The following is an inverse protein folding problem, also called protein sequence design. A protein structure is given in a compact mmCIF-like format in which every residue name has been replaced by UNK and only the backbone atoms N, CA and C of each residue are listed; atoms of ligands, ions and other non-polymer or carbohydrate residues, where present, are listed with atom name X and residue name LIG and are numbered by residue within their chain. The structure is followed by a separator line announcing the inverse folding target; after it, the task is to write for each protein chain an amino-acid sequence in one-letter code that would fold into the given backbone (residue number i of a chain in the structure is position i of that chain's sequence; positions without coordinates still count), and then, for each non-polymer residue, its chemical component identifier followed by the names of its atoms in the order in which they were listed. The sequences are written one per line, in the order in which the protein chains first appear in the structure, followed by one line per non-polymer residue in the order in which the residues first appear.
data_IF_780489350962
#
_entry.id   IF_780489350962
#
_cell.length_a   1.000
_cell.length_b   1.000
_cell.length_c   1.000
_cell.angle_alpha   90.00
_cell.angle_beta   90.00
_cell.angle_gamma   90.00
#
_symmetry.space_group_name_H-M   'P 1'
#
loop_
_entity.id
_entity.type
_entity.pdbx_description
1 polymer ?
#
# COMPACT_ATOMS: atom_id res chain seq x y z
N UNK A 1 -5.78 -65.54 38.32
CA UNK A 1 -5.04 -64.97 37.24
C UNK A 1 -5.68 -63.22 37.12
N UNK A 2 -5.55 -62.41 37.07
CA UNK A 2 -5.75 -61.07 37.14
C UNK A 2 -5.16 -60.30 35.88
N UNK A 3 -6.22 -60.29 34.78
CA UNK A 3 -5.26 -59.33 33.67
C UNK A 3 -5.56 -57.89 33.60
N UNK A 4 -3.68 -57.52 34.09
CA UNK A 4 -4.12 -56.15 33.81
C UNK A 4 -4.42 -55.56 32.25
N UNK A 5 -5.51 -54.08 32.23
CA UNK A 5 -5.78 -53.70 30.62
C UNK A 5 -4.71 -52.61 31.06
N UNK A 6 -3.58 -52.30 30.09
CA UNK A 6 -3.15 -51.26 30.22
C UNK A 6 -3.93 -50.01 28.89
N UNK A 7 -4.26 -48.93 29.41
CA UNK A 7 -4.42 -48.11 28.07
C UNK A 7 -3.65 -46.97 28.11
N UNK A 8 -3.31 -47.32 26.78
CA UNK A 8 -2.43 -45.97 26.37
C UNK A 8 -3.18 -44.97 25.70
N UNK A 9 -3.14 -43.87 26.95
CA UNK A 9 -3.39 -42.34 26.36
C UNK A 9 -2.81 -41.75 25.45
N UNK A 10 -3.14 -41.73 24.06
CA UNK A 10 -2.56 -41.27 23.37
C UNK A 10 -3.10 -39.76 22.84
N UNK A 11 -2.14 -38.71 23.26
CA UNK A 11 -2.19 -37.89 23.65
C UNK A 11 -1.90 -36.91 22.33
N UNK A 12 -2.93 -36.36 21.65
CA UNK A 12 -2.44 -35.59 20.29
C UNK A 12 -2.21 -34.03 20.43
N UNK A 13 -1.09 -34.01 20.90
CA UNK A 13 -0.50 -32.59 20.60
C UNK A 13 -0.86 -32.30 19.26
N UNK A 14 -2.16 -30.62 19.55
CA UNK A 14 -2.57 -30.19 18.19
C UNK A 14 -1.31 -29.47 18.03
N UNK A 15 -0.94 -29.26 17.07
CA UNK A 15 -0.03 -28.17 16.62
C UNK A 15 -1.14 -27.22 16.11
N UNK A 16 -1.44 -26.17 16.92
CA UNK A 16 -2.00 -25.45 16.27
C UNK A 16 -1.19 -24.01 15.27
N UNK A 17 -1.86 -24.21 14.56
CA UNK A 17 -1.40 -22.81 13.85
C UNK A 17 -1.66 -21.73 14.39
N UNK A 18 -0.45 -20.76 14.40
CA UNK A 18 -0.81 -19.54 15.04
C UNK A 18 -1.48 -19.03 13.59
N UNK A 19 -2.15 -18.22 13.97
CA UNK A 19 -2.92 -17.55 12.91
C UNK A 19 -2.08 -16.05 13.07
N UNK A 20 -0.98 -15.68 12.05
CA UNK A 20 -0.47 -14.54 11.81
C UNK A 20 -1.46 -13.35 12.12
N UNK A 21 -1.37 -12.55 13.20
CA UNK A 21 -2.11 -10.99 13.01
C UNK A 21 -2.06 -10.53 12.08
N UNK A 22 -2.77 -10.59 11.18
CA UNK A 22 -2.29 -9.87 9.67
C UNK A 22 -2.57 -8.76 10.00
N UNK A 23 -1.63 -7.78 9.43
CA UNK A 23 -1.88 -6.26 8.85
C UNK A 23 -2.40 -5.55 8.09
N UNK A 24 -2.92 -4.35 8.14
CA UNK A 24 -3.06 -3.56 7.08
C UNK A 24 -2.77 -1.71 6.61
N UNK A 25 -2.53 -1.32 5.52
CA UNK A 25 -1.92 -0.10 4.91
C UNK A 25 -3.57 0.48 3.95
N UNK A 26 -3.16 1.48 3.71
CA UNK A 26 -3.73 2.28 2.93
C UNK A 26 -3.39 3.67 2.42
N UNK A 27 -2.93 3.26 1.16
CA UNK A 27 -2.20 4.21 -0.11
C UNK A 27 -3.25 4.65 -1.16
N UNK A 28 -3.07 6.44 -1.13
CA UNK A 28 -3.23 6.54 -2.39
C UNK A 28 -2.33 7.36 -3.51
N UNK A 29 -2.19 7.06 -4.48
CA UNK A 29 -0.85 7.01 -5.62
C UNK A 29 -1.81 7.29 -6.87
N UNK A 30 -2.30 7.91 -7.00
CA UNK A 30 -3.37 8.18 -8.14
C UNK A 30 -4.35 6.96 -8.64
N UNK A 31 -4.15 6.92 -9.78
CA UNK A 31 -5.34 5.54 -10.19
C UNK A 31 -4.98 4.29 -9.62
N UNK A 32 -5.61 3.51 -8.63
CA UNK A 32 -5.88 2.21 -8.36
C UNK A 32 -5.26 1.63 -8.79
N UNK A 33 -5.55 1.15 -10.49
CA UNK A 33 -5.20 -0.25 -11.26
C UNK A 33 -3.79 -0.15 -11.19
N UNK A 34 -3.36 1.08 -10.85
CA UNK A 34 -1.88 1.22 -11.07
C UNK A 34 -0.99 1.04 -9.68
N UNK A 35 -1.63 1.18 -8.63
CA UNK A 35 -0.85 0.92 -7.16
C UNK A 35 -1.24 -0.37 -6.85
N UNK A 36 -2.16 -1.33 -7.45
CA UNK A 36 -2.39 -2.47 -6.79
C UNK A 36 -1.18 -3.33 -7.26
N UNK A 37 -0.59 -3.90 -8.41
CA UNK A 37 0.11 -4.41 -8.99
C UNK A 37 1.33 -4.31 -8.30
N UNK A 38 2.35 -3.16 -7.88
CA UNK A 38 3.39 -2.79 -7.01
C UNK A 38 3.02 -3.67 -5.69
N UNK A 39 2.26 -3.66 -5.05
CA UNK A 39 1.59 -4.14 -3.80
C UNK A 39 1.57 -5.69 -3.79
N UNK A 40 0.74 -5.84 -4.91
CA UNK A 40 0.63 -7.48 -5.07
C UNK A 40 1.88 -8.70 -5.39
N UNK A 41 2.80 -7.61 -5.73
CA UNK A 41 4.74 -7.96 -6.53
C UNK A 41 5.11 -8.51 -5.14
N UNK A 42 5.13 -7.98 -3.74
CA UNK A 42 6.03 -7.96 -3.18
C UNK A 42 5.32 -8.74 -2.01
N UNK A 43 6.48 -9.74 -1.73
CA UNK A 43 6.51 -11.01 -0.78
C UNK A 43 6.13 -10.41 0.94
N UNK A 44 5.35 -11.38 1.51
CA UNK A 44 4.52 -10.95 2.88
C UNK A 44 3.26 -10.48 2.30
N UNK A 45 2.82 -9.83 1.46
CA UNK A 45 1.40 -9.27 0.96
C UNK A 45 0.26 -10.14 0.62
N UNK A 46 -0.47 -10.41 1.57
CA UNK A 46 -1.76 -11.28 1.58
C UNK A 46 -2.63 -11.35 0.31
N UNK A 47 -3.05 -10.02 0.74
CA UNK A 47 -4.28 -9.07 -0.23
C UNK A 47 -4.30 -7.31 -0.75
N UNK A 48 -4.76 -7.11 -1.53
CA UNK A 48 -5.03 -6.11 -1.75
C UNK A 48 -6.56 -5.60 -2.24
N UNK A 49 -6.80 -4.33 -2.16
CA UNK A 49 -8.20 -3.97 -2.70
C UNK A 49 -8.03 -2.49 -2.93
N UNK A 50 -8.99 -2.51 -4.05
CA UNK A 50 -8.42 -1.00 -4.45
C UNK A 50 -10.04 -0.39 -3.98
N UNK A 51 -10.02 0.55 -3.90
CA UNK A 51 -11.46 1.53 -3.08
C UNK A 51 -11.28 3.22 -3.01
N UNK A 52 -12.08 3.60 -1.73
CA UNK A 52 -12.16 4.87 -1.69
C UNK A 52 -12.19 5.13 -0.36
N UNK A 53 -11.14 6.13 -0.30
CA UNK A 53 -10.97 6.53 1.35
C UNK A 53 -10.72 8.29 1.62
N UNK A 54 -10.88 8.84 2.39
CA UNK A 54 -10.51 9.74 2.78
C UNK A 54 -11.66 11.15 2.86
N UNK A 55 -12.90 11.03 2.12
CA UNK A 55 -14.22 11.84 1.74
C UNK A 55 -15.04 11.48 2.80
N UNK A 56 -16.46 12.78 2.90
CA UNK A 56 -17.25 12.62 3.39
C UNK A 56 -18.32 11.66 2.95
N UNK A 57 -18.78 11.40 1.68
CA UNK A 57 -19.68 10.75 1.06
C UNK A 57 -19.59 9.29 1.77
N UNK A 58 -21.28 8.67 2.17
CA UNK A 58 -20.86 7.03 2.57
C UNK A 58 -21.04 6.57 1.32
N UNK A 59 -20.32 4.91 1.27
CA UNK A 59 -20.79 4.03 0.06
C UNK A 59 -20.48 4.74 -1.14
N UNK A 60 -19.34 5.45 -1.34
CA UNK A 60 -19.71 6.62 -2.74
C UNK A 60 -19.80 5.72 -4.31
N UNK A 61 -19.92 5.77 -5.05
CA UNK A 61 -19.66 5.20 -6.51
C UNK A 61 -18.34 5.56 -6.96
N UNK A 62 -17.97 4.87 -7.67
CA UNK A 62 -16.66 5.21 -8.93
C UNK A 62 -17.53 6.42 -9.40
N UNK A 63 -18.29 6.64 -10.27
CA UNK A 63 -18.94 7.97 -10.97
C UNK A 63 -18.73 9.04 -9.86
N UNK A 64 -19.05 8.92 -8.75
CA UNK A 64 -19.33 9.93 -7.99
C UNK A 64 -17.86 10.60 -7.11
N UNK A 65 -17.18 9.68 -7.44
CA UNK A 65 -15.64 9.88 -6.98
C UNK A 65 -14.94 10.52 -8.14
N UNK A 66 -15.03 9.89 -9.09
CA UNK A 66 -14.64 10.15 -10.70
C UNK A 66 -15.23 12.05 -11.14
N UNK A 67 -16.47 11.80 -10.54
CA UNK A 67 -16.80 12.96 -10.76
C UNK A 67 -16.44 14.45 -10.03
N UNK A 68 -15.78 14.15 -8.64
CA UNK A 68 -15.31 15.21 -7.85
C UNK A 68 -16.31 15.27 -6.48
N UNK A 69 -16.34 16.10 -5.86
CA UNK A 69 -16.61 16.52 -5.09
C UNK A 69 -17.24 15.78 -3.51
N UNK A 70 -16.93 14.06 -3.97
CA UNK A 70 -16.51 13.69 -2.66
C UNK A 70 -15.83 13.63 -1.58
N UNK A 71 -14.85 14.23 -2.11
CA UNK A 71 -13.63 14.35 -1.10
C UNK A 71 -12.69 13.41 -1.40
N UNK A 72 -13.47 11.99 -1.15
CA UNK A 72 -12.45 10.25 -1.42
C UNK A 72 -11.22 10.97 -2.58
N UNK A 73 -10.12 9.99 -1.94
CA UNK A 73 -9.21 9.44 -2.73
C UNK A 73 -9.26 7.95 -3.41
N UNK A 74 -8.80 7.92 -4.44
CA UNK A 74 -8.70 5.98 -5.15
C UNK A 74 -7.41 5.74 -4.30
N UNK A 75 -7.69 4.94 -3.26
CA UNK A 75 -6.43 3.94 -2.60
C UNK A 75 -6.73 2.27 -2.99
N UNK A 76 -5.76 2.07 -2.61
CA UNK A 76 -5.24 0.09 -2.48
C UNK A 76 -5.05 0.47 -0.58
N UNK A 77 -5.73 -0.42 -0.19
CA UNK A 77 -5.76 -0.83 0.90
C UNK A 77 -4.74 -2.56 0.84
N UNK A 78 -3.70 -2.29 1.57
CA UNK A 78 -3.16 -3.54 1.94
C UNK A 78 -3.07 -4.44 3.20
N UNK A 79 -3.33 -5.59 2.98
CA UNK A 79 -3.43 -6.49 4.08
C UNK A 79 -1.96 -7.65 3.39
N UNK A 80 -1.41 -7.24 4.92
CA UNK A 80 0.35 -8.17 5.13
C UNK A 80 0.12 -9.07 6.22
N UNK A 81 1.13 -9.62 6.04
CA UNK A 81 1.90 -11.05 7.15
C UNK A 81 3.36 -9.93 7.63
N UNK A 82 3.31 -9.73 8.58
CA UNK A 82 4.10 -8.69 9.79
C UNK A 82 5.34 -8.77 9.81
N UNK A 83 4.84 -10.88 9.80
CA UNK A 83 6.48 -11.21 9.63
C UNK A 83 6.79 -12.04 8.75
N UNK A 84 6.55 -11.61 7.80
CA UNK A 84 7.09 -11.77 6.10
C UNK A 84 7.54 -10.24 5.57
N UNK A 85 6.95 -9.41 6.11
CA UNK A 85 6.78 -8.05 5.67
C UNK A 85 6.67 -6.93 6.65
N UNK A 86 7.18 -5.83 6.60
CA UNK A 86 7.08 -4.66 7.23
C UNK A 86 6.34 -3.39 6.33
N UNK A 87 5.44 -2.25 7.45
CA UNK A 87 4.90 -1.39 7.31
C UNK A 87 6.03 -0.38 6.34
N UNK A 88 7.52 -0.19 6.70
CA UNK A 88 8.53 0.51 6.10
C UNK A 88 9.09 -0.24 5.18
N UNK A 89 8.60 -1.37 4.15
CA UNK A 89 8.51 -2.00 3.36
C UNK A 89 8.10 -1.37 1.90
N UNK A 90 6.47 -1.50 2.91
CA UNK A 90 5.16 -1.39 1.79
C UNK A 90 5.24 0.94 1.45
N UNK A 91 5.61 1.12 2.83
CA UNK A 91 6.03 2.49 2.68
C UNK A 91 6.81 2.80 1.22
N UNK A 92 8.53 1.96 1.24
CA UNK A 92 9.37 1.89 0.05
C UNK A 92 8.48 1.54 -1.53
N UNK A 93 7.52 0.56 -1.49
CA UNK A 93 7.21 0.12 -2.59
C UNK A 93 6.27 1.69 -2.92
N UNK A 94 5.34 2.16 -2.03
CA UNK A 94 4.34 3.44 -2.05
C UNK A 94 5.32 4.64 -2.68
N UNK A 95 6.55 4.71 -2.10
CA UNK A 95 7.32 6.11 -2.57
C UNK A 95 8.03 5.85 -3.85
N UNK A 96 8.13 4.29 -4.27
CA UNK A 96 8.60 4.28 -5.48
C UNK A 96 7.99 3.98 -6.88
N UNK A 97 6.32 3.99 -6.53
CA UNK A 97 5.69 4.26 -7.38
C UNK A 97 4.84 5.33 -7.53
N UNK A 98 5.00 6.50 -7.12
CA UNK A 98 4.61 7.83 -7.09
C UNK A 98 5.32 8.81 -7.56
N UNK A 99 4.79 10.30 -8.16
CA UNK A 99 5.55 11.14 -8.21
C UNK A 99 5.43 12.16 -6.70
N UNK A 100 6.42 12.05 -5.93
CA UNK A 100 6.27 13.05 -5.05
C UNK A 100 6.11 13.99 -4.74
N UNK A 101 6.13 15.00 -5.72
CA UNK A 101 6.18 16.35 -6.47
C UNK A 101 5.02 16.96 -6.75
N UNK A 102 4.08 15.32 -7.49
CA UNK A 102 2.63 16.01 -7.88
C UNK A 102 1.71 15.93 -6.95
N UNK A 103 1.20 17.04 -6.26
CA UNK A 103 -0.02 16.93 -5.11
C UNK A 103 -1.33 16.94 -5.96
N UNK A 104 -1.44 17.53 -6.79
CA UNK A 104 -2.98 17.97 -7.52
C UNK A 104 -3.33 16.90 -8.40
N UNK A 105 -2.76 15.45 -8.59
CA UNK A 105 -2.96 14.28 -8.95
C UNK A 105 -1.63 13.66 -9.22
N UNK A 106 -1.70 12.62 -10.34
CA UNK A 106 -0.44 11.84 -10.25
C UNK A 106 -0.15 11.22 -11.93
N UNK A 107 0.62 12.10 -12.39
CA UNK A 107 1.11 11.73 -14.07
C UNK A 107 0.19 12.12 -14.90
N UNK A 108 -0.69 11.24 -15.40
CA UNK A 108 -1.87 12.15 -16.60
C UNK A 108 -3.46 11.76 -15.54
N UNK A 109 -3.50 11.56 -14.50
CA UNK A 109 -4.80 11.47 -14.12
C UNK A 109 -4.63 12.69 -12.94
N UNK A 110 -5.13 14.19 -13.07
CA UNK A 110 -5.52 14.94 -12.28
C UNK A 110 -6.51 15.18 -11.68
N UNK A 111 -6.92 16.03 -10.17
CA UNK A 111 -7.69 15.97 -9.52
C UNK A 111 -7.46 15.36 -8.19
N UNK A 112 -8.55 15.59 -7.55
CA UNK A 112 -8.70 15.29 -5.99
C UNK A 112 -8.62 13.76 -5.95
N UNK A 113 -9.07 13.03 -6.44
CA UNK A 113 -9.29 11.64 -6.38
C UNK A 113 -7.97 11.08 -6.58
N UNK A 114 -7.03 11.68 -7.31
CA UNK A 114 -5.79 11.39 -7.84
C UNK A 114 -4.44 11.76 -6.94
N UNK A 115 -4.75 12.43 -5.78
CA UNK A 115 -4.19 13.04 -5.52
C UNK A 115 -3.20 11.75 -4.48
N UNK A 116 -1.88 12.22 -4.06
CA UNK A 116 -0.76 10.68 -3.05
C UNK A 116 -1.38 11.39 -1.71
N UNK A 117 -1.51 10.44 -0.81
CA UNK A 117 -1.93 10.64 0.26
C UNK A 117 -1.54 8.31 1.30
N UNK A 118 -0.46 9.32 2.32
CA UNK A 118 -0.47 8.04 3.47
C UNK A 118 -1.82 7.92 4.15
N UNK A 119 -2.38 7.26 4.33
CA UNK A 119 -3.71 6.81 5.54
C UNK A 119 -2.77 5.67 6.30
N UNK A 120 -2.87 6.17 7.87
CA UNK A 120 -2.36 5.87 8.92
C UNK A 120 -4.01 5.51 10.05
N UNK A 121 -3.61 4.39 10.38
CA UNK A 121 -4.53 3.71 11.34
C UNK A 121 -4.57 3.48 12.93
N UNK A 122 -2.81 3.67 13.08
CA UNK A 122 -2.14 3.65 14.27
C UNK A 122 -0.63 4.39 14.28
N UNK A 123 -0.70 4.99 15.73
CA UNK A 123 0.96 5.99 15.85
C UNK A 123 1.79 5.45 15.41
N UNK A 124 2.05 4.03 15.28
CA UNK A 124 3.50 3.42 14.90
C UNK A 124 3.31 3.85 13.02
N UNK A 125 1.97 3.69 12.21
CA UNK A 125 2.03 3.71 10.79
C UNK A 125 2.55 5.22 11.36
N UNK A 126 2.06 5.87 11.53
CA UNK A 126 2.45 7.41 11.93
C UNK A 126 3.31 7.80 11.80
N UNK A 127 4.06 7.57 12.52
CA UNK A 127 5.75 7.95 13.07
C UNK A 127 6.72 7.62 11.98
N UNK A 128 6.39 6.48 11.50
CA UNK A 128 7.23 5.36 10.31
C UNK A 128 6.55 6.44 8.96
N UNK A 129 5.53 6.73 8.58
CA UNK A 129 5.17 7.70 7.28
C UNK A 129 5.69 8.89 7.78
N UNK A 130 5.60 9.37 8.15
CA UNK A 130 6.65 10.92 8.22
C UNK A 130 7.87 10.81 8.23
N UNK A 131 8.70 9.99 8.91
CA UNK A 131 10.02 9.10 8.95
C UNK A 131 10.58 8.67 6.98
N UNK A 132 9.19 8.41 6.96
CA UNK A 132 9.77 7.82 5.24
C UNK A 132 9.56 9.24 4.35
N UNK A 133 8.80 9.94 4.99
CA UNK A 133 8.29 11.52 4.04
C UNK A 133 9.74 12.26 4.57
N UNK A 134 10.26 12.02 5.48
CA UNK A 134 11.25 12.80 5.54
C UNK A 134 13.21 12.10 4.99
N UNK A 135 13.02 11.09 4.90
CA UNK A 135 13.98 10.08 4.72
C UNK A 135 13.94 10.41 2.99
N UNK A 136 12.57 10.52 1.91
CA UNK A 136 12.65 10.19 0.94
C UNK A 136 12.90 11.83 0.18
N UNK A 137 12.52 12.84 0.88
CA UNK A 137 12.95 13.95 1.08
C UNK A 137 14.49 14.53 1.11
N UNK A 138 15.15 14.39 1.80
CA UNK A 138 16.89 13.56 1.73
C UNK A 138 17.81 13.05 0.24
N UNK A 139 17.13 11.53 0.16
CA UNK A 139 16.83 10.87 -0.93
C UNK A 139 17.03 12.23 -2.31
N UNK A 140 15.74 13.14 -2.30
CA UNK A 140 15.87 13.35 -3.29
C UNK A 140 16.15 14.96 -3.56
N UNK A 141 16.84 15.21 -2.61
CA UNK A 141 17.22 16.93 -2.23
C UNK A 141 15.99 18.05 -1.97
N UNK A 142 14.62 17.23 -1.84
CA UNK A 142 13.81 18.40 -2.32
C UNK A 142 12.28 18.15 -0.99
N UNK A 143 12.12 19.04 -0.19
CA UNK A 143 10.53 18.74 0.39
C UNK A 143 9.56 17.99 -0.71
N UNK A 144 9.09 17.00 0.11
CA UNK A 144 7.86 16.27 0.00
C UNK A 144 6.76 16.50 0.41
N UNK A 145 5.64 16.67 0.04
CA UNK A 145 4.80 17.10 0.56
C UNK A 145 3.14 15.96 0.57
N UNK A 146 3.54 15.08 0.21
CA UNK A 146 2.59 13.98 0.14
C UNK A 146 1.50 14.21 1.59
N UNK A 147 0.40 14.18 1.58
CA UNK A 147 -0.57 14.46 3.16
C UNK A 147 -0.40 12.86 3.70
N UNK A 148 -0.06 13.00 5.28
CA UNK A 148 -0.16 11.58 6.06
C UNK A 148 -1.19 12.14 6.96
N UNK A 149 -2.65 11.09 7.06
CA UNK A 149 -3.36 11.56 7.46
C UNK A 149 -4.05 10.22 7.71
N UNK A 150 -5.34 10.79 9.22
CA UNK A 150 -5.56 9.22 9.82
C UNK A 150 -6.88 8.83 8.75
N UNK A 151 -6.88 7.59 8.63
CA UNK A 151 -8.29 6.82 7.76
C UNK A 151 -9.36 7.17 8.80
N UNK A 152 -9.91 7.24 8.39
CA UNK A 152 -11.73 7.27 8.81
C UNK A 152 -12.66 6.31 8.80
N UNK A 153 -12.40 6.35 7.33
CA UNK A 153 -13.75 5.04 6.68
C UNK A 153 -13.03 4.64 5.16
N UNK A 154 -12.82 3.28 4.99
CA UNK A 154 -12.57 3.09 3.21
C UNK A 154 -13.60 2.05 3.20
N UNK A 155 -14.25 2.18 1.89
CA UNK A 155 -14.88 1.85 1.01
C UNK A 155 -14.43 1.08 0.03
N UNK A 156 -14.46 -0.48 -0.21
CA UNK A 156 -14.05 -0.76 -1.46
C UNK A 156 -14.82 -0.49 -2.53
N UNK A 157 -14.29 -0.63 -4.21
CA UNK A 157 -14.13 0.08 -5.39
C UNK A 157 -14.82 -1.22 -5.73
N UNK A 158 -15.89 -1.16 -6.98
CA UNK A 158 -16.82 -2.28 -7.77
C UNK A 158 -15.48 -3.05 -7.79
N UNK A 159 -16.45 -4.47 -8.34
CA UNK A 159 -15.49 -5.62 -8.15
C UNK A 159 -15.08 -5.76 -10.10
N UNK A 160 -15.50 -4.96 -10.81
CA UNK A 160 -14.71 -4.69 -12.26
C UNK A 160 -13.29 -3.85 -11.78
N UNK A 161 -12.79 -3.30 -10.61
CA UNK A 161 -11.81 -2.48 -10.79
C UNK A 161 -10.98 -3.15 -9.86
N UNK A 162 -11.02 -4.23 -9.44
CA UNK A 162 -10.25 -5.42 -8.53
C UNK A 162 -9.32 -6.42 -9.60
N UNK A 163 -8.08 -6.39 -9.29
CA UNK A 163 -7.55 -7.23 -10.03
C UNK A 163 -6.94 -6.89 -11.26
N UNK A 164 -7.38 -5.70 -11.65
CA UNK A 164 -7.57 -4.44 -13.40
C UNK A 164 -6.31 -5.67 -14.10
N UNK A 165 -5.31 -5.11 -13.87
CA UNK A 165 -4.48 -5.21 -14.19
C UNK A 165 -3.68 -6.47 -14.83
N UNK A 166 -4.09 -7.76 -13.96
CA UNK A 166 -4.83 -9.31 -14.76
C UNK A 166 -5.55 -9.38 -15.04
N UNK A 167 -6.96 -8.97 -14.91
CA UNK A 167 -8.15 -8.87 -15.26
C UNK A 167 -8.22 -8.48 -16.98
N UNK A 168 -7.52 -7.30 -17.20
CA UNK A 168 -7.75 -6.14 -18.55
C UNK A 168 -5.86 -6.10 -18.79
N UNK A 169 -5.49 -6.92 -19.01
CA UNK A 169 -3.37 -6.87 -19.02
C UNK A 169 -3.20 -5.82 -20.74
N UNK A 170 -4.18 -6.04 -21.28
CA UNK A 170 -3.89 -4.98 -22.27
C UNK A 170 -3.99 -3.67 -22.14
N UNK A 171 -5.47 -4.04 -21.76
CA UNK A 171 -5.78 -2.25 -21.46
C UNK A 171 -4.83 -1.78 -20.34
N UNK A 172 -4.30 -2.26 -19.47
CA UNK A 172 -3.67 -1.51 -18.42
C UNK A 172 -2.59 -1.24 -18.77
N UNK A 173 -1.56 -2.15 -19.41
CA UNK A 173 -0.75 -1.35 -20.45
C UNK A 173 -0.30 -0.49 -21.12
N UNK A 174 -1.57 -0.10 -21.82
CA UNK A 174 -1.68 0.91 -23.01
C UNK A 174 -2.44 1.86 -21.85
N UNK A 175 -3.19 2.21 -21.24
CA UNK A 175 -3.41 3.05 -20.55
C UNK A 175 -1.99 3.62 -19.44
N UNK A 176 -0.99 2.53 -18.65
CA UNK A 176 -0.18 3.04 -17.94
C UNK A 176 1.45 3.49 -18.36
N UNK A 177 1.40 3.31 -19.99
CA UNK A 177 2.34 3.35 -21.02
C UNK A 177 1.78 4.90 -21.57
N UNK A 178 0.98 5.30 -21.72
CA UNK A 178 -0.04 6.37 -22.43
C UNK A 178 -0.04 7.52 -21.58
N UNK A 179 0.07 6.93 -20.23
CA UNK A 179 -0.07 8.28 -19.15
C UNK A 179 1.44 8.70 -18.68
N UNK A 180 2.18 7.77 -18.95
CA UNK A 180 3.79 8.09 -19.16
C UNK A 180 4.51 8.06 -17.42
N UNK A 181 3.88 6.99 -16.60
CA UNK A 181 4.08 6.55 -15.36
C UNK A 181 5.40 6.50 -15.47
N UNK A 182 5.79 5.01 -15.95
CA UNK A 182 6.95 4.82 -15.95
C UNK A 182 7.97 5.59 -16.03
N UNK A 183 8.03 6.53 -17.12
CA UNK A 183 8.93 7.58 -17.78
C UNK A 183 9.09 8.24 -16.80
N UNK A 184 7.98 8.72 -15.82
CA UNK A 184 8.28 9.51 -14.72
C UNK A 184 8.60 9.07 -13.61
N UNK A 185 8.34 8.10 -13.31
CA UNK A 185 9.22 7.51 -12.04
C UNK A 185 10.56 6.96 -12.47
N UNK A 186 11.47 6.50 -13.57
CA UNK A 186 12.36 7.08 -13.82
C UNK A 186 13.21 8.19 -13.85
N UNK A 187 12.44 9.01 -14.08
CA UNK A 187 12.86 10.53 -14.16
C UNK A 187 13.25 10.89 -12.12
N UNK A 188 12.33 10.69 -11.62
CA UNK A 188 12.25 10.85 -9.81
C UNK A 188 13.54 9.93 -9.51
N UNK A 189 13.33 8.71 -9.71
CA UNK A 189 13.77 7.45 -8.77
C UNK A 189 14.96 7.45 -9.42
N UNK A 190 15.25 7.37 -10.63
CA UNK A 190 16.47 6.26 -11.25
C UNK A 190 16.09 5.12 -11.30
N UNK A 191 17.55 4.39 -11.19
CA UNK A 191 17.54 3.12 -11.09
C UNK A 191 16.67 2.22 -9.57
N UNK A 192 16.40 3.11 -8.92
CA UNK A 192 14.88 2.90 -7.78
C UNK A 192 13.80 3.28 -8.27
N UNK A 193 13.37 3.21 -9.52
CA UNK A 193 12.04 3.51 -10.10
C UNK A 193 11.52 2.03 -10.15
N UNK A 194 9.87 1.72 -9.40
CA UNK A 194 9.12 0.56 -9.21
C UNK A 194 9.79 0.15 -8.41
N UNK A 195 10.68 0.17 -7.23
CA UNK A 195 11.53 -1.00 -6.94
C UNK A 195 10.80 -1.73 -6.04
N UNK A 196 10.82 -3.00 -5.99
CA UNK A 196 9.84 -3.85 -5.05
C UNK A 196 10.62 -4.55 -4.06
N UNK A 197 11.78 -4.49 -3.86
CA UNK A 197 12.98 -4.47 -2.66
C UNK A 197 13.30 -3.82 -2.66
N UNK A 198 13.08 -2.90 -0.96
CA UNK A 198 13.85 -2.22 -0.62
C UNK A 198 15.39 -2.43 -0.57
N UNK A 199 15.97 -1.52 -0.82
CA UNK A 199 17.77 -1.27 -0.11
C UNK A 199 17.74 -1.32 1.34
N UNK A 200 18.57 -2.17 2.07
CA UNK A 200 19.12 -2.67 3.38
C UNK A 200 19.30 -1.42 4.44
N UNK A 201 19.37 -0.14 3.66
CA UNK A 201 19.75 1.24 4.10
C UNK A 201 18.46 1.95 4.33
N UNK A 202 17.17 1.22 3.65
CA UNK A 202 15.77 1.87 3.89
C UNK A 202 15.07 1.32 5.29
N UNK A 203 15.81 0.16 5.30
CA UNK A 203 15.15 -0.55 7.12
C UNK A 203 15.75 0.17 8.16
N UNK A 204 16.71 0.91 7.76
CA UNK A 204 17.53 1.54 9.15
C UNK A 204 17.23 2.39 9.57
N UNK A 205 15.21 2.52 9.23
CA UNK A 205 15.17 3.73 9.92
C UNK A 205 14.69 3.88 11.38
N UNK A 206 14.62 2.91 12.13
CA UNK A 206 14.33 2.24 13.82
C UNK A 206 16.03 3.08 14.17
N UNK A 207 16.57 2.94 13.57
CA UNK A 207 18.39 3.18 14.31
C UNK A 207 18.52 4.66 14.32
N UNK A 208 18.05 5.47 13.91
CA UNK A 208 17.86 6.58 13.68
C UNK A 208 18.15 7.43 15.44
N UNK A 209 18.69 7.02 16.35
CA UNK A 209 18.83 7.74 17.55
C UNK A 209 18.87 9.14 17.23
N UNK A 210 18.89 9.96 17.54
CA UNK A 210 19.13 11.58 17.94
C UNK A 210 20.46 11.22 18.85
N UNK A 211 21.59 11.19 18.17
CA UNK A 211 22.60 11.96 19.05
C UNK A 211 23.08 13.46 18.45
#
# INVERSE_FOLDING_TARGET
LALALVIVVCTTAGVGAQESDLSSAVFAGGCFWCMEKPFDELDGVVSTTSGYAGGHVVNPTYEQVSAGGTGHSEVVRVVYDPEATSYEELLYVYWRNIDPFDLDGQFCDQGHSYRPVIFYTTDEQHELALASADRVAGILGKPVNVEIRELNAFYPAEDYHQDYYIRNPIRYRYYRARCGRDRRLDTVWGDQAQGENPDPTWLDMQTGSMN
#
